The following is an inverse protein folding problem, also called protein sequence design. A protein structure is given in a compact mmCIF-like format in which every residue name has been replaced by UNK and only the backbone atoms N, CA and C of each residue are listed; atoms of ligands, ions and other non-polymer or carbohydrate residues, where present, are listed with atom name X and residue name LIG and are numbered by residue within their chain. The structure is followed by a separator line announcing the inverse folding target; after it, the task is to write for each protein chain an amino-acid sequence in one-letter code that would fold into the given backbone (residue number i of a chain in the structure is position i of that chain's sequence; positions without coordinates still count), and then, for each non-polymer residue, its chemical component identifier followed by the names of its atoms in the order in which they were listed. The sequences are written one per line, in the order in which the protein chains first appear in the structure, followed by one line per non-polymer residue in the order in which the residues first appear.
data_IF_507416693767
#
_entry.id   IF_507416693767
#
_cell.length_a   1.000
_cell.length_b   1.000
_cell.length_c   1.000
_cell.angle_alpha   90.00
_cell.angle_beta   90.00
_cell.angle_gamma   90.00
#
_symmetry.space_group_name_H-M   'P 1'
#
loop_
_entity.id
_entity.type
_entity.pdbx_description
1 polymer ?
#
# COMPACT_ATOMS: atom_id res chain seq x y z
N UNK A 1 -15.15 -9.40 0.59
CA UNK A 1 -16.17 -9.37 -0.17
C UNK A 1 -16.51 -10.81 -0.47
N UNK A 2 -17.05 -11.27 -1.15
CA UNK A 2 -17.64 -12.54 -1.42
C UNK A 2 -17.96 -12.40 -3.27
N UNK A 3 -18.13 -13.70 -3.92
CA UNK A 3 -18.75 -13.46 -4.88
C UNK A 3 -20.24 -13.28 -4.84
N UNK A 4 -20.94 -13.20 -4.28
CA UNK A 4 -21.99 -12.79 -4.15
C UNK A 4 -22.21 -11.25 -3.57
N UNK A 5 -21.30 -10.44 -2.65
CA UNK A 5 -21.30 -9.30 -2.62
C UNK A 5 -21.25 -8.72 -3.47
N UNK A 6 -20.00 -9.05 -4.47
CA UNK A 6 -19.76 -8.61 -5.62
C UNK A 6 -20.82 -8.28 -6.92
N UNK A 7 -21.41 -9.60 -6.61
CA UNK A 7 -23.10 -9.26 -7.66
C UNK A 7 -23.73 -8.36 -6.98
N UNK A 8 -23.78 -8.26 -5.67
CA UNK A 8 -25.22 -7.41 -5.33
C UNK A 8 -24.37 -5.93 -4.95
N UNK A 9 -23.14 -5.63 -4.58
CA UNK A 9 -22.53 -4.51 -4.73
C UNK A 9 -22.58 -3.39 -6.24
N UNK A 10 -22.45 -4.27 -6.95
CA UNK A 10 -22.23 -3.66 -8.67
C UNK A 10 -23.31 -4.00 -9.45
N UNK A 11 -24.44 -4.78 -8.67
CA UNK A 11 -26.11 -4.82 -9.28
C UNK A 11 -25.78 -5.32 -10.95
N UNK A 12 -24.54 -6.39 -10.90
CA UNK A 12 -24.90 -7.01 -12.33
C UNK A 12 -25.67 -8.17 -12.18
N UNK A 13 -26.16 -8.06 -13.45
CA UNK A 13 -26.55 -9.46 -13.82
C UNK A 13 -26.11 -10.76 -13.66
N UNK A 14 -26.72 -11.99 -12.68
CA UNK A 14 -25.53 -12.77 -11.93
C UNK A 14 -25.65 -13.92 -13.31
N UNK A 15 -27.08 -14.41 -13.62
CA UNK A 15 -26.96 -15.40 -14.55
C UNK A 15 -25.80 -14.92 -15.87
N UNK A 16 -25.64 -13.48 -16.14
CA UNK A 16 -25.17 -13.50 -17.81
C UNK A 16 -23.40 -13.28 -17.24
N UNK A 17 -23.14 -12.76 -15.88
CA UNK A 17 -21.86 -13.00 -15.18
C UNK A 17 -21.39 -14.14 -14.81
N UNK A 18 -22.15 -15.11 -14.32
CA UNK A 18 -21.90 -16.46 -14.06
C UNK A 18 -21.62 -17.44 -15.43
N UNK A 19 -22.48 -17.37 -16.53
CA UNK A 19 -22.20 -17.77 -17.54
C UNK A 19 -20.79 -17.91 -18.89
N UNK A 20 -20.31 -16.06 -18.24
CA UNK A 20 -19.57 -16.01 -19.16
C UNK A 20 -18.20 -16.33 -18.22
N UNK A 21 -17.95 -16.34 -16.80
CA UNK A 21 -17.27 -16.66 -16.11
C UNK A 21 -17.14 -18.46 -16.36
N UNK A 22 -17.74 -19.39 -16.90
CA UNK A 22 -17.51 -20.50 -16.93
C UNK A 22 -17.30 -20.65 -18.65
N UNK A 23 -17.25 -19.97 -18.86
CA UNK A 23 -16.61 -19.76 -20.61
C UNK A 23 -15.21 -19.64 -20.62
N UNK A 24 -14.54 -18.76 -19.68
CA UNK A 24 -13.20 -18.30 -19.18
C UNK A 24 -12.12 -19.72 -19.24
N UNK A 25 -11.50 -20.08 -20.70
CA UNK A 25 -10.56 -20.68 -20.40
C UNK A 25 -9.77 -21.23 -19.28
N UNK A 26 -9.66 -22.60 -19.77
CA UNK A 26 -8.53 -22.75 -18.07
C UNK A 26 -6.89 -23.42 -18.69
N UNK A 27 -6.51 -22.36 -19.63
CA UNK A 27 -5.30 -22.28 -19.82
C UNK A 27 -4.71 -21.28 -19.47
N UNK A 28 -2.76 -21.17 -20.01
CA UNK A 28 -2.69 -19.72 -19.63
C UNK A 28 -3.10 -18.58 -19.80
N UNK A 29 -3.93 -18.19 -21.00
CA UNK A 29 -4.19 -17.11 -21.54
C UNK A 29 -3.59 -16.51 -21.56
N UNK A 30 -3.62 -15.01 -21.66
CA UNK A 30 -2.56 -13.95 -22.02
C UNK A 30 -1.33 -13.93 -21.21
N UNK A 31 -0.45 -14.65 -22.27
CA UNK A 31 1.31 -14.13 -21.36
C UNK A 31 1.79 -12.93 -21.33
N UNK A 32 1.19 -12.46 -22.35
CA UNK A 32 2.03 -10.90 -22.48
C UNK A 32 1.35 -10.05 -21.61
N UNK A 33 1.25 -10.36 -20.50
CA UNK A 33 1.08 -9.62 -19.18
C UNK A 33 -0.68 -9.24 -19.22
N UNK A 34 -1.44 -9.96 -19.59
CA UNK A 34 -3.29 -9.36 -19.16
C UNK A 34 -3.54 -9.31 -20.19
N UNK A 35 -5.33 -9.49 -20.26
CA UNK A 35 -5.56 -9.84 -21.42
C UNK A 35 -6.12 -8.06 -21.90
N UNK A 36 -6.76 -7.84 -22.97
CA UNK A 36 -6.90 -6.42 -23.71
C UNK A 36 -8.09 -5.86 -22.18
N UNK A 37 -8.78 -6.49 -22.29
CA UNK A 37 -10.36 -6.00 -21.43
C UNK A 37 -9.31 -5.45 -20.11
N UNK A 38 -9.27 -6.05 -19.83
CA UNK A 38 -8.47 -5.84 -18.57
C UNK A 38 -7.30 -4.95 -18.21
N UNK A 39 -6.34 -5.02 -19.29
CA UNK A 39 -5.18 -3.74 -19.62
C UNK A 39 -5.71 -2.72 -19.75
N UNK A 40 -7.17 -2.66 -21.14
CA UNK A 40 -7.92 -1.14 -20.57
C UNK A 40 -8.77 -0.83 -19.63
N UNK A 41 -9.50 -1.54 -18.67
CA UNK A 41 -10.11 -1.37 -17.52
C UNK A 41 -8.78 -0.31 -16.59
N UNK A 42 -7.61 -1.37 -16.51
CA UNK A 42 -6.78 -0.56 -15.94
C UNK A 42 -6.05 0.78 -16.57
N UNK A 43 -6.24 0.88 -17.65
CA UNK A 43 -5.77 1.86 -18.40
C UNK A 43 -6.54 3.48 -17.70
N UNK A 44 -7.75 3.07 -17.54
CA UNK A 44 -8.72 4.00 -17.11
C UNK A 44 -8.83 4.26 -15.88
N UNK A 45 -7.80 3.90 -15.24
CA UNK A 45 -7.71 4.37 -13.76
C UNK A 45 -6.42 5.99 -14.11
N UNK A 46 -5.90 5.88 -15.17
CA UNK A 46 -4.53 7.07 -15.50
C UNK A 46 -5.11 7.87 -16.33
N UNK A 47 -4.55 8.84 -16.49
CA UNK A 47 -4.96 9.94 -17.60
C UNK A 47 -3.72 9.84 -18.48
N UNK A 48 -2.48 9.12 -18.32
CA UNK A 48 -1.40 9.30 -19.65
C UNK A 48 -1.47 7.73 -19.89
N UNK A 49 -1.44 6.80 -19.38
CA UNK A 49 -1.18 5.51 -19.39
C UNK A 49 -2.16 4.37 -20.11
N UNK A 50 -1.17 4.63 -21.36
CA UNK A 50 -2.30 3.05 -22.60
C UNK A 50 -2.42 1.47 -22.14
N UNK A 51 -2.95 0.32 -22.68
CA UNK A 51 -3.26 0.01 -21.99
C UNK A 51 -1.68 -1.16 -22.57
N UNK A 52 -0.77 -0.87 -23.41
CA UNK A 52 0.19 -1.43 -23.46
C UNK A 52 1.42 -1.33 -22.50
N UNK A 53 1.34 0.12 -21.82
CA UNK A 53 1.89 0.32 -20.69
C UNK A 53 1.85 -0.64 -19.44
N UNK A 54 0.83 -1.18 -19.48
CA UNK A 54 0.12 -1.96 -18.30
C UNK A 54 0.93 -3.25 -18.32
N UNK A 55 1.45 -4.32 -16.89
CA UNK A 55 1.53 -5.42 -16.91
C UNK A 55 1.28 -6.00 -15.66
N UNK A 56 -0.08 -6.88 -16.05
CA UNK A 56 -0.61 -7.38 -14.55
C UNK A 56 0.01 -8.66 -13.97
N UNK A 57 0.00 -8.62 -12.63
CA UNK A 57 0.95 -9.12 -11.71
C UNK A 57 0.15 -10.05 -10.93
N UNK A 58 0.83 -10.81 -9.97
CA UNK A 58 0.03 -12.03 -8.76
C UNK A 58 0.05 -10.97 -7.36
N UNK A 59 -0.66 -9.42 -7.65
CA UNK A 59 -0.69 -8.73 -6.50
C UNK A 59 0.13 -7.99 -6.83
N UNK A 60 0.00 -6.31 -5.63
CA UNK A 60 1.45 -5.74 -5.80
C UNK A 60 2.69 -5.99 -5.16
N UNK A 61 2.72 -6.84 -3.87
CA UNK A 61 4.16 -7.47 -3.72
C UNK A 61 4.89 -8.20 -4.66
N UNK A 62 3.84 -8.79 -5.45
CA UNK A 62 4.92 -9.51 -6.47
C UNK A 62 5.33 -8.21 -7.01
N UNK A 63 4.44 -7.51 -7.81
CA UNK A 63 4.89 -6.12 -8.56
C UNK A 63 6.74 -5.77 -7.97
N UNK A 64 6.24 -5.38 -6.69
CA UNK A 64 7.18 -4.20 -5.91
C UNK A 64 8.86 -5.18 -5.90
N UNK A 65 8.68 -6.49 -5.52
CA UNK A 65 9.56 -7.56 -5.65
C UNK A 65 10.26 -7.36 -6.99
N UNK A 66 9.89 -7.91 -8.16
CA UNK A 66 10.06 -8.18 -9.95
C UNK A 66 10.98 -6.58 -9.92
N UNK A 67 9.78 -5.37 -10.02
CA UNK A 67 10.47 -4.67 -10.21
C UNK A 67 11.73 -3.66 -9.49
N UNK A 68 11.83 -4.14 -8.39
CA UNK A 68 13.65 -4.04 -7.57
C UNK A 68 14.38 -4.93 -8.30
N UNK A 69 14.25 -6.05 -8.48
CA UNK A 69 14.90 -6.69 -9.22
C UNK A 69 15.26 -6.78 -10.29
N UNK A 70 14.49 -6.77 -11.36
CA UNK A 70 14.72 -5.80 -12.58
C UNK A 70 15.42 -4.46 -12.49
N UNK A 71 15.01 -3.66 -11.99
CA UNK A 71 15.79 -2.74 -12.09
C UNK A 71 17.04 -1.85 -11.58
N UNK A 72 17.58 -2.74 -10.25
CA UNK A 72 18.47 -2.30 -9.82
C UNK A 72 19.94 -3.69 -9.52
N UNK A 73 21.18 -3.03 -9.72
CA UNK A 73 22.20 -4.12 -9.84
C UNK A 73 22.90 -4.37 -8.58
N UNK A 74 23.94 -4.98 -7.69
CA UNK A 74 24.89 -4.83 -7.42
C UNK A 74 25.77 -3.60 -7.01
N UNK A 75 25.62 -3.04 -5.62
CA UNK A 75 26.34 -1.44 -5.47
C UNK A 75 25.50 -0.19 -6.49
N UNK A 76 24.19 -0.44 -6.96
CA UNK A 76 23.71 0.88 -7.05
C UNK A 76 22.82 1.24 -5.78
N UNK A 77 22.61 2.69 -5.57
CA UNK A 77 21.96 2.71 -4.82
C UNK A 77 20.26 3.33 -5.16
N UNK A 78 19.71 2.98 -3.95
CA UNK A 78 18.30 2.85 -3.36
C UNK A 78 18.15 4.14 -2.51
N UNK A 79 17.09 5.46 -2.51
CA UNK A 79 16.53 6.08 -1.54
C UNK A 79 14.98 5.04 -1.39
N UNK A 80 14.89 5.04 0.32
CA UNK A 80 13.31 4.63 0.37
C UNK A 80 12.90 5.58 1.34
N UNK A 81 11.87 6.22 1.07
CA UNK A 81 11.01 7.13 1.63
C UNK A 81 10.51 6.77 2.98
N UNK A 82 10.71 6.78 4.24
CA UNK A 82 9.83 5.67 5.28
C UNK A 82 9.45 6.69 6.65
N UNK A 83 8.57 6.41 6.72
CA UNK A 83 8.38 4.93 7.15
C UNK A 83 7.13 4.18 6.14
N UNK A 84 7.43 3.09 5.71
CA UNK A 84 6.72 3.04 4.17
C UNK A 84 6.75 0.91 4.40
N UNK A 85 6.03 0.57 3.57
CA UNK A 85 6.50 -0.98 3.54
C UNK A 85 7.88 -1.32 3.64
N UNK A 86 8.17 -2.39 4.47
CA UNK A 86 9.63 -3.17 4.63
C UNK A 86 10.04 -3.75 3.51
N UNK A 87 9.26 -3.98 2.60
CA UNK A 87 9.76 -4.52 0.89
C UNK A 87 10.98 -3.55 0.31
N UNK A 88 10.64 -2.34 0.57
CA UNK A 88 11.55 -0.86 0.11
C UNK A 88 12.81 -1.10 0.35
N UNK A 89 13.29 -1.70 1.86
CA UNK A 89 14.62 -1.48 2.35
C UNK A 89 15.01 -3.33 2.34
N UNK A 90 14.57 -4.37 2.51
CA UNK A 90 14.61 -5.50 2.89
C UNK A 90 15.37 -5.98 1.48
N UNK A 91 14.26 -5.78 0.06
CA UNK A 91 14.66 -6.43 -1.49
C UNK A 91 16.08 -5.88 -1.86
N UNK A 92 15.85 -4.38 -1.97
CA UNK A 92 17.07 -3.91 -2.21
C UNK A 92 18.41 -4.40 -1.89
N UNK A 93 18.46 -4.10 -0.34
CA UNK A 93 19.59 -4.73 0.57
C UNK A 93 19.79 -6.10 -0.37
N UNK A 94 19.20 -7.08 -0.12
CA UNK A 94 18.92 -8.58 -0.32
C UNK A 94 19.66 -8.32 -1.59
N UNK A 95 19.55 -7.79 -2.76
CA UNK A 95 20.15 -7.97 -4.20
C UNK A 95 21.64 -6.98 -4.05
N UNK A 96 21.88 -6.92 -3.35
CA UNK A 96 23.36 -5.81 -2.84
C UNK A 96 23.35 -5.05 -3.04
N UNK A 97 22.20 -3.61 -3.30
CA UNK A 97 22.20 -2.54 -3.90
C UNK A 97 22.34 -1.22 -1.79
N UNK A 98 22.81 -0.51 -1.66
CA UNK A 98 23.29 0.62 -0.45
C UNK A 98 21.58 1.20 -0.33
N UNK A 99 21.01 1.15 0.16
CA UNK A 99 19.74 2.29 0.80
C UNK A 99 19.87 2.76 1.44
N UNK A 100 19.77 4.19 1.31
CA UNK A 100 19.64 5.34 2.25
C UNK A 100 18.33 5.79 2.62
N UNK A 101 17.95 6.05 3.61
CA UNK A 101 16.29 5.78 4.08
C UNK A 101 16.52 7.59 4.48
N UNK A 102 15.18 7.95 3.59
CA UNK A 102 14.80 9.45 3.78
C UNK A 102 13.37 9.12 4.65
N UNK A 103 13.76 9.88 6.16
CA UNK A 103 12.60 9.70 6.65
C UNK A 103 11.51 11.07 7.22
N UNK A 104 10.54 10.44 7.30
CA UNK A 104 9.26 11.58 7.23
C UNK A 104 9.06 12.04 8.47
N UNK A 105 8.84 12.98 8.64
CA UNK A 105 8.94 13.46 10.02
C UNK A 105 6.92 13.67 10.28
N UNK A 106 6.54 12.98 11.37
CA UNK A 106 5.21 12.89 11.70
C UNK A 106 5.14 14.42 11.86
N UNK A 107 5.95 15.19 12.48
CA UNK A 107 5.06 16.84 13.65
C UNK A 107 5.50 17.79 11.83
N UNK A 108 5.80 17.79 10.86
CA UNK A 108 5.32 18.01 9.66
C UNK A 108 4.21 17.40 8.93
N UNK A 109 3.35 16.38 9.33
CA UNK A 109 2.34 15.83 8.68
C UNK A 109 2.91 14.71 7.47
N UNK A 110 4.38 14.25 7.57
CA UNK A 110 4.88 13.43 6.98
C UNK A 110 5.13 13.39 5.64
N UNK A 111 5.32 15.06 5.75
CA UNK A 111 6.28 15.72 4.24
C UNK A 111 7.29 15.40 3.70
N UNK A 112 7.35 15.28 2.03
CA UNK A 112 9.27 14.72 1.79
C UNK A 112 9.78 16.37 1.68
N UNK A 113 10.92 16.36 2.28
CA UNK A 113 11.90 17.13 2.74
C UNK A 113 12.79 17.23 0.74
N UNK A 114 12.50 17.94 -0.16
CA UNK A 114 13.16 17.78 -0.89
C UNK A 114 14.77 18.39 -0.96
N UNK A 115 15.48 19.17 -0.23
CA UNK A 115 16.84 18.88 0.25
C UNK A 115 17.42 18.20 0.78
N UNK A 116 17.12 17.63 1.47
CA UNK A 116 17.39 15.99 1.82
C UNK A 116 17.12 15.06 1.08
N UNK A 117 16.02 15.08 0.55
CA UNK A 117 15.92 13.91 -0.67
C UNK A 117 17.51 14.56 -1.73
N UNK A 118 17.39 15.53 -2.21
CA UNK A 118 18.36 15.42 -2.70
C UNK A 118 19.98 15.29 -2.20
N UNK A 119 19.90 15.51 -0.98
CA UNK A 119 21.49 15.37 -0.23
C UNK A 119 21.98 13.72 -0.20
N UNK A 120 20.81 12.82 -0.31
CA UNK A 120 20.81 11.49 -0.58
C UNK A 120 21.05 10.94 -1.74
N UNK A 121 20.83 11.56 -2.80
CA UNK A 121 20.95 11.16 -3.91
C UNK A 121 22.01 11.57 -4.59
N UNK A 122 22.87 10.28 -5.89
CA UNK A 122 24.26 10.69 -5.91
C UNK A 122 23.94 10.10 -7.91
N UNK A 123 25.16 10.06 -8.25
CA UNK A 123 25.32 9.25 -9.83
C UNK A 123 24.99 7.80 -9.92
N UNK A 124 24.74 7.03 -8.79
CA UNK A 124 24.50 5.86 -8.67
C UNK A 124 22.74 5.44 -8.15
N UNK A 125 22.31 6.56 -8.02
CA UNK A 125 20.87 6.72 -7.46
C UNK A 125 20.18 5.94 -8.72
N UNK A 126 19.85 4.57 -8.43
CA UNK A 126 19.13 4.07 -9.49
C UNK A 126 17.50 4.21 -9.27
N UNK A 127 17.26 4.21 -7.89
CA UNK A 127 15.59 4.02 -7.79
C UNK A 127 15.41 5.08 -6.18
N UNK A 128 14.29 5.52 -6.26
CA UNK A 128 13.43 5.86 -5.54
C UNK A 128 12.08 5.56 -5.14
N UNK A 129 11.73 4.60 -3.91
CA UNK A 129 10.95 3.98 -3.63
C UNK A 129 9.97 4.15 -2.51
N UNK A 130 8.65 4.25 -2.85
CA UNK A 130 7.57 5.01 -1.33
C UNK A 130 6.18 4.12 -1.88
N UNK A 131 5.32 4.29 -0.92
CA UNK A 131 4.47 4.16 -1.33
C UNK A 131 3.00 5.59 -0.70
N UNK A 132 1.90 6.26 -1.64
CA UNK A 132 1.13 6.97 -1.86
C UNK A 132 0.13 6.68 -2.49
N UNK A 133 -1.22 7.01 -1.33
CA UNK A 133 -1.22 6.97 -0.66
C UNK A 133 -0.25 6.03 0.64
N UNK A 134 -0.14 6.50 1.64
CA UNK A 134 1.07 5.76 2.79
C UNK A 134 0.33 4.74 3.61
N UNK A 135 1.11 3.38 3.67
CA UNK A 135 1.35 2.69 4.62
C UNK A 135 2.57 2.98 5.40
N UNK A 136 2.56 3.14 7.11
CA UNK A 136 1.62 2.70 7.75
C UNK A 136 0.66 3.89 8.13
N UNK A 137 1.18 4.91 7.57
CA UNK A 137 0.64 6.32 8.11
C UNK A 137 -0.39 6.90 7.68
N UNK A 138 -1.04 6.72 6.60
CA UNK A 138 -2.32 7.33 6.07
C UNK A 138 -1.91 8.71 5.08
N UNK A 139 -0.74 8.93 5.27
CA UNK A 139 0.10 9.86 4.91
C UNK A 139 -0.38 9.76 3.14
N UNK A 140 -0.87 11.57 2.98
CA UNK A 140 -0.94 11.44 1.10
C UNK A 140 0.25 12.84 0.91
N UNK A 141 0.92 12.39 -0.39
CA UNK A 141 1.73 13.56 -0.95
C UNK A 141 0.60 14.69 -1.72
N UNK A 142 1.16 15.92 -1.57
CA UNK A 142 0.27 17.14 -2.35
C UNK A 142 0.94 16.58 -3.89
N UNK A 143 -0.18 17.14 -4.86
CA UNK A 143 0.97 17.01 -6.32
C UNK A 143 2.60 18.21 -6.22
N UNK A 144 2.29 19.39 -5.59
CA UNK A 144 3.46 19.91 -5.23
C UNK A 144 4.44 18.83 -4.46
N UNK A 145 4.60 18.25 -3.63
CA UNK A 145 5.58 17.35 -3.11
C UNK A 145 5.81 16.35 -4.36
N UNK A 146 4.90 15.92 -4.93
CA UNK A 146 5.27 15.03 -5.55
C UNK A 146 5.84 15.07 -7.21
N UNK A 147 5.72 16.63 -7.48
CA UNK A 147 6.59 17.52 -8.28
C UNK A 147 7.97 17.94 -7.86
N UNK A 148 7.96 18.13 -6.76
CA UNK A 148 9.48 18.43 -6.15
C UNK A 148 10.23 17.05 -5.62
N UNK A 149 9.30 15.86 -5.48
CA UNK A 149 10.29 14.37 -5.66
C UNK A 149 10.67 14.33 -7.35
N UNK A 150 9.59 14.70 -8.31
CA UNK A 150 10.24 14.27 -9.67
C UNK A 150 11.05 14.70 -10.25
N UNK A 151 11.71 16.39 -9.86
CA UNK A 151 12.78 16.90 -9.74
C UNK A 151 13.86 16.79 -9.67
N UNK A 152 14.41 16.06 -8.44
CA UNK A 152 15.18 15.42 -7.87
C UNK A 152 15.47 14.05 -8.72
N UNK A 153 13.93 13.35 -8.88
CA UNK A 153 14.60 12.12 -9.74
C UNK A 153 14.95 12.81 -10.89
N UNK A 154 14.59 13.25 -11.94
CA UNK A 154 15.09 13.88 -12.92
C UNK A 154 17.04 14.47 -13.07
N UNK A 155 17.20 14.90 -12.07
CA UNK A 155 18.66 15.21 -11.76
C UNK A 155 19.21 14.72 -11.80
N UNK A 156 18.92 13.22 -11.32
CA UNK A 156 19.78 12.19 -11.30
C UNK A 156 19.29 11.46 -11.98
N UNK A 157 18.70 11.21 -13.23
CA UNK A 157 18.27 10.29 -14.11
C UNK A 157 17.33 9.22 -13.39
N UNK A 158 17.00 9.33 -12.68
CA UNK A 158 16.61 8.50 -11.51
C UNK A 158 15.19 7.50 -11.95
N UNK A 159 15.00 6.36 -11.24
CA UNK A 159 13.54 5.65 -11.05
C UNK A 159 12.74 6.57 -10.16
N UNK A 160 11.20 6.41 -10.21
CA UNK A 160 10.55 6.46 -9.08
C UNK A 160 9.65 4.92 -8.72
N UNK A 161 9.35 4.19 -7.90
CA UNK A 161 8.37 3.33 -7.55
C UNK A 161 8.03 3.46 -6.66
N UNK A 162 6.16 3.94 -6.84
CA UNK A 162 5.35 4.20 -6.26
C UNK A 162 4.44 3.47 -6.16
N UNK A 163 4.55 2.70 -4.75
CA UNK A 163 3.04 1.39 -4.84
C UNK A 163 1.62 2.05 -4.55
N UNK A 164 0.99 2.51 -5.02
CA UNK A 164 -0.21 3.17 -5.54
C UNK A 164 -1.60 2.21 -4.84
N UNK A 165 -1.69 1.44 -4.36
CA UNK A 165 -2.34 0.45 -3.84
C UNK A 165 -3.48 1.23 -3.06
N UNK A 166 -3.57 2.19 -2.53
CA UNK A 166 -4.25 2.91 -1.59
C UNK A 166 -4.34 4.51 -2.71
N UNK A 167 -4.41 4.43 -3.65
CA UNK A 167 -4.87 5.99 -4.10
C UNK A 167 -5.99 5.77 -4.87
N UNK A 168 -7.03 5.48 -4.50
CA UNK A 168 -8.44 5.55 -4.39
C UNK A 168 -8.88 5.69 -3.40
N UNK A 169 -8.51 5.36 -1.92
CA UNK A 169 -8.96 5.22 -0.78
C UNK A 169 -8.82 6.79 0.16
N UNK A 170 -9.44 7.52 -0.02
CA UNK A 170 -9.10 8.88 0.10
C UNK A 170 -10.19 9.53 1.24
N UNK A 171 -10.04 9.76 2.11
CA UNK A 171 -10.93 10.29 3.55
C UNK A 171 -11.69 11.54 3.19
N UNK A 172 -11.22 12.47 2.01
CA UNK A 172 -11.40 13.74 1.69
C UNK A 172 -11.96 13.37 0.00
N UNK A 173 -12.33 15.01 -0.57
CA UNK A 173 -12.40 14.83 -1.88
C UNK A 173 -10.91 15.34 -2.76
N UNK A 174 -9.67 15.13 -2.26
CA UNK A 174 -8.13 15.37 -2.33
C UNK A 174 -8.16 14.36 -3.77
N UNK A 175 -7.39 14.78 -4.48
CA UNK A 175 -6.85 13.73 -5.85
C UNK A 175 -5.38 13.27 -5.18
N UNK A 176 -5.10 12.14 -5.72
CA UNK A 176 -3.89 11.42 -5.90
C UNK A 176 -3.63 11.05 -6.89
N UNK A 177 -2.78 11.91 -7.74
CA UNK A 177 -2.33 11.53 -8.95
C UNK A 177 -1.29 10.46 -9.17
N UNK A 178 -0.95 9.54 -10.19
CA UNK A 178 -0.19 8.53 -10.38
C UNK A 178 1.26 9.11 -10.74
N UNK A 179 2.29 8.61 -10.26
CA UNK A 179 4.05 8.85 -10.66
C UNK A 179 4.16 8.50 -12.31
N UNK A 180 3.34 7.62 -12.80
CA UNK A 180 3.25 7.10 -14.25
C UNK A 180 2.40 8.01 -14.81
N UNK A 181 1.69 8.77 -14.45
CA UNK A 181 0.92 9.58 -15.43
C UNK A 181 1.76 11.56 -15.46
N UNK A 182 2.77 11.53 -14.25
CA UNK A 182 3.25 12.70 -14.09
C UNK A 182 5.01 12.36 -14.77
N UNK A 183 5.51 11.25 -14.40
CA UNK A 183 7.10 11.02 -14.66
C UNK A 183 7.50 10.10 -15.64
N UNK A 184 8.22 10.68 -16.69
CA UNK A 184 8.71 9.17 -17.79
C UNK A 184 9.30 7.83 -17.10
N UNK A 185 9.89 7.74 -16.41
CA UNK A 185 10.16 6.84 -15.68
C UNK A 185 9.83 6.88 -14.06
N UNK A 186 8.48 7.42 -14.02
CA UNK A 186 7.48 7.12 -12.47
C UNK A 186 7.20 5.22 -13.31
N UNK A 187 6.89 4.42 -12.15
CA UNK A 187 6.32 3.22 -11.94
C UNK A 187 5.38 3.23 -10.98
N UNK A 188 3.82 2.96 -11.49
CA UNK A 188 2.98 2.77 -10.54
C UNK A 188 2.96 1.43 -10.58
N UNK A 189 2.23 1.05 -9.30
CA UNK A 189 2.05 -0.22 -8.52
C UNK A 189 0.89 0.04 -7.84
N UNK A 190 -0.50 -0.99 -8.59
CA UNK A 190 -1.51 -1.05 -8.60
C UNK A 190 -2.34 -2.40 -7.97
N UNK A 191 -2.99 -2.79 -7.13
CA UNK A 191 -3.88 -3.58 -6.74
C UNK A 191 -5.42 -3.58 -6.79
N UNK A 192 -6.23 -4.77 -7.32
CA UNK A 192 -7.50 -5.36 -6.31
C UNK A 192 -7.81 -4.88 -5.03
N UNK A 193 -6.55 -5.20 -4.07
CA UNK A 193 -6.67 -5.96 -2.93
C UNK A 193 -7.32 -4.57 -1.67
N UNK A 194 -6.88 -3.41 -1.67
CA UNK A 194 -7.43 -2.15 -1.27
C UNK A 194 -8.51 -1.69 -1.61
N UNK A 195 -8.52 -0.98 -2.58
CA UNK A 195 -9.73 -0.07 -2.81
C UNK A 195 -10.86 -0.78 -3.47
N UNK A 196 -10.44 -1.81 -3.91
CA UNK A 196 -11.82 -2.97 -4.14
C UNK A 196 -12.23 -3.92 -3.16
N UNK A 197 -11.33 -4.00 -2.09
CA UNK A 197 -11.14 -5.33 -1.01
C UNK A 197 -11.36 -6.61 -1.54
N UNK A 198 -10.62 -6.76 -2.81
CA UNK A 198 -10.31 -7.93 -3.37
C UNK A 198 -8.81 -8.51 -3.49
N UNK A 199 -8.64 -8.82 -1.89
CA UNK A 199 -7.43 -9.17 -1.61
C UNK A 199 -7.03 -10.74 -2.15
N UNK A 200 -8.07 -11.80 -1.90
CA UNK A 200 -8.00 -13.19 -2.54
C UNK A 200 -7.69 -13.15 -3.66
N UNK A 201 -8.14 -11.82 -4.66
CA UNK A 201 -7.83 -12.08 -6.12
C UNK A 201 -6.74 -12.88 -6.54
N UNK A 202 -5.80 -12.19 -5.90
CA UNK A 202 -3.97 -12.08 -6.13
C UNK A 202 -3.92 -11.45 -7.42
N UNK A 203 -4.55 -10.20 -7.87
CA UNK A 203 -4.11 -9.30 -8.82
C UNK A 203 -3.99 -7.91 -8.88
N UNK A 204 -2.82 -7.48 -9.30
CA UNK A 204 -2.70 -6.32 -9.19
C UNK A 204 -1.57 -6.24 -10.78
N UNK A 205 -0.95 -4.87 -10.74
CA UNK A 205 -0.49 -4.44 -11.68
C UNK A 205 0.99 -3.26 -11.67
N UNK A 206 1.55 -3.39 -12.78
CA UNK A 206 2.53 -2.41 -12.94
C UNK A 206 1.90 -1.64 -13.91
N UNK A 207 2.49 -0.17 -14.11
CA UNK A 207 1.95 1.09 -15.16
C UNK A 207 3.33 1.78 -14.95
N UNK A 208 3.51 1.72 -16.26
CA UNK A 208 4.92 3.09 -16.72
C UNK A 208 5.13 2.80 -18.22
N UNK A 209 5.21 4.40 -18.47
CA UNK A 209 5.48 4.67 -19.94
C UNK A 209 7.01 4.61 -20.11
N UNK A 210 7.80 3.93 -19.77
CA UNK A 210 9.27 3.58 -19.82
C UNK A 210 9.17 2.32 -20.72
N UNK A 211 9.24 2.29 -22.13
CA UNK A 211 9.04 1.03 -22.68
C UNK A 211 10.21 0.05 -22.62
N UNK A 212 11.54 0.71 -21.97
CA UNK A 212 12.86 -0.01 -22.20
C UNK A 212 12.19 -0.98 -20.58
N UNK A 213 12.45 0.16 -19.45
CA UNK A 213 11.99 -0.42 -18.03
C UNK A 213 10.60 -1.66 -18.07
N UNK A 214 9.78 -1.75 -18.99
CA UNK A 214 8.67 -2.72 -18.88
C UNK A 214 8.87 -3.70 -19.85
N UNK A 215 10.27 -3.77 -20.79
CA UNK A 215 10.56 -4.48 -21.42
C UNK A 215 11.67 -5.49 -20.29
N UNK A 216 12.50 -4.93 -19.43
CA UNK A 216 13.22 -5.11 -18.62
C UNK A 216 12.59 -6.35 -17.62
N UNK A 217 11.38 -5.58 -16.89
CA UNK A 217 10.54 -6.32 -16.32
C UNK A 217 10.04 -7.40 -16.50
N UNK A 218 9.24 -7.28 -17.90
CA UNK A 218 8.51 -8.18 -18.71
C UNK A 218 9.61 -9.61 -18.44
N UNK A 219 10.97 -9.26 -18.97
CA UNK A 219 11.96 -10.54 -18.72
C UNK A 219 12.07 -10.99 -17.65
N UNK A 220 12.15 -10.53 -16.37
CA UNK A 220 12.09 -10.89 -14.84
C UNK A 220 11.14 -11.80 -14.41
N UNK A 221 9.74 -10.64 -14.79
CA UNK A 221 8.59 -11.87 -14.61
C UNK A 221 8.47 -12.73 -15.36
N UNK A 222 8.79 -13.25 -16.24
CA UNK A 222 9.02 -14.18 -17.45
C UNK A 222 9.08 -15.63 -16.80
N UNK A 223 10.32 -15.49 -15.64
CA UNK A 223 10.88 -16.63 -14.70
C UNK A 223 10.18 -16.92 -13.68
N UNK A 224 9.23 -16.60 -13.48
CA UNK A 224 8.34 -16.57 -12.10
C UNK A 224 6.77 -16.40 -12.66
N UNK A 225 6.52 -16.04 -13.59
CA UNK A 225 5.31 -15.83 -13.85
C UNK A 225 4.62 -15.93 -15.04
N UNK A 226 3.63 -17.03 -15.90
CA UNK A 226 3.87 -17.23 -17.26
C UNK A 226 2.61 -16.24 -17.31
N UNK A 227 1.75 -16.33 -16.69
CA UNK A 227 0.09 -15.00 -16.54
C UNK A 227 -0.42 -15.35 -15.33
N UNK A 228 -1.47 -14.34 -15.00
CA UNK A 228 -2.16 -14.17 -13.82
C UNK A 228 -3.46 -14.86 -13.51
N UNK A 229 -3.92 -15.41 -14.85
CA UNK A 229 -4.56 -16.54 -15.06
C UNK A 229 -6.35 -15.54 -15.60
N UNK A 230 -6.78 -16.31 -16.34
CA UNK A 230 -7.88 -15.76 -16.99
C UNK A 230 -9.00 -15.90 -16.31
N UNK A 231 -9.38 -16.39 -15.16
CA UNK A 231 -10.48 -16.50 -13.90
C UNK A 231 -10.16 -14.88 -13.39
N UNK A 232 -9.28 -14.93 -12.83
CA UNK A 232 -9.01 -13.35 -12.02
C UNK A 232 -9.12 -12.66 -12.66
N UNK A 233 -8.44 -12.38 -14.00
CA UNK A 233 -8.20 -11.32 -15.18
C UNK A 233 -10.03 -10.68 -15.40
N UNK A 234 -11.15 -11.30 -15.75
CA UNK A 234 -11.91 -11.72 -15.88
C UNK A 234 -12.77 -10.90 -14.76
N UNK A 235 -12.91 -11.78 -13.60
CA UNK A 235 -13.52 -10.75 -12.87
C UNK A 235 -12.82 -9.40 -12.24
N UNK A 236 -11.17 -9.36 -12.42
CA UNK A 236 -11.20 -7.67 -12.48
C UNK A 236 -10.86 -6.79 -12.55
N UNK A 237 -11.37 -6.87 -14.27
CA UNK A 237 -11.61 -6.62 -15.96
C UNK A 237 -13.06 -5.81 -15.36
N UNK A 238 -14.05 -6.71 -15.04
CA UNK A 238 -15.60 -6.01 -14.31
C UNK A 238 -15.67 -5.69 -13.12
N UNK A 239 -14.78 -6.09 -12.20
CA UNK A 239 -14.71 -5.24 -11.42
C UNK A 239 -14.31 -3.57 -10.94
N UNK A 240 -13.53 -3.31 -11.98
CA UNK A 240 -12.65 -2.12 -12.33
C UNK A 240 -13.59 -1.37 -13.13
N UNK A 241 -14.69 -1.69 -13.70
CA UNK A 241 -15.80 -1.32 -14.72
C UNK A 241 -16.73 -0.70 -13.79
N UNK A 242 -16.60 -1.39 -12.96
CA UNK A 242 -17.67 -1.38 -11.44
C UNK A 242 -17.03 -0.48 -10.30
N UNK A 243 -16.09 -0.15 -10.78
CA UNK A 243 -14.97 0.53 -9.29
C UNK A 243 -15.52 1.26 -8.55
N UNK A 244 -16.35 2.19 -9.04
CA UNK A 244 -17.28 3.20 -8.05
C UNK A 244 -17.90 2.43 -7.06
N UNK A 245 -18.71 1.91 -7.18
CA UNK A 245 -19.58 1.38 -6.51
C UNK A 245 -19.05 0.48 -4.95
N UNK A 246 -17.73 -0.32 -5.69
CA UNK A 246 -16.72 -0.75 -4.68
C UNK A 246 -16.30 0.13 -3.93
N UNK A 247 -15.50 0.99 -4.71
CA UNK A 247 -14.78 1.85 -3.73
C UNK A 247 -15.74 2.60 -2.57
N UNK A 248 -17.10 3.00 -3.24
CA UNK A 248 -18.18 4.04 -1.96
C UNK A 248 -18.53 3.16 -1.18
N UNK A 249 -19.10 1.71 -1.35
CA UNK A 249 -19.57 0.40 -0.18
C UNK A 249 -18.25 0.61 0.66
N UNK A 250 -16.95 0.76 0.26
CA UNK A 250 -15.50 0.56 1.15
C UNK A 250 -15.06 1.44 1.63
N UNK A 251 -15.37 2.86 1.25
CA UNK A 251 -15.39 4.26 2.03
C UNK A 251 -16.62 4.80 2.87
N UNK A 252 -17.24 4.28 2.93
CA UNK A 252 -18.40 4.41 3.71
C UNK A 252 -18.11 2.98 5.20
N UNK A 253 -17.40 2.26 4.85
CA UNK A 253 -16.91 1.97 5.87
C UNK A 253 -15.62 2.05 7.00
N UNK A 254 -14.82 2.55 6.02
CA UNK A 254 -13.89 3.39 6.71
C UNK A 254 -13.82 4.79 7.29
N UNK A 255 -14.71 5.45 7.03
CA UNK A 255 -15.26 7.28 7.27
C UNK A 255 -15.53 6.60 8.73
N UNK A 256 -16.91 5.38 8.82
CA UNK A 256 -17.15 5.14 10.13
C UNK A 256 -16.34 4.56 11.18
N UNK A 257 -15.30 3.53 10.91
CA UNK A 257 -14.34 3.46 11.46
C UNK A 257 -13.42 4.38 11.85
N UNK A 258 -13.05 5.41 10.93
CA UNK A 258 -12.15 6.20 11.20
C UNK A 258 -12.63 7.56 12.49
N UNK A 259 -13.61 7.83 11.93
CA UNK A 259 -14.55 8.54 13.01
C UNK A 259 -14.34 7.90 14.77
N UNK A 260 -14.81 6.46 14.76
CA UNK A 260 -14.68 5.81 15.64
C UNK A 260 -13.07 5.68 16.39
N UNK A 261 -12.34 5.18 15.48
CA UNK A 261 -10.96 5.37 16.06
C UNK A 261 -10.48 7.08 16.41
N UNK A 262 -10.81 8.13 15.60
CA UNK A 262 -9.99 9.13 15.90
C UNK A 262 -10.51 9.74 17.41
N UNK A 263 -12.19 9.61 17.56
CA UNK A 263 -12.47 9.65 18.66
C UNK A 263 -11.86 8.86 20.11
N UNK A 264 -11.72 7.73 19.88
CA UNK A 264 -11.09 6.90 21.27
C UNK A 264 -9.29 7.57 21.17
N UNK A 265 -8.82 7.60 20.21
CA UNK A 265 -7.42 8.37 20.22
C UNK A 265 -7.37 9.33 20.99
N UNK A 266 -8.34 10.20 20.39
CA UNK A 266 -8.26 11.52 21.46
C UNK A 266 -8.48 11.22 23.18
N UNK A 267 -9.70 10.59 23.18
CA UNK A 267 -9.88 10.07 24.85
C UNK A 267 -8.39 9.79 25.16
N UNK A 268 -7.89 9.09 24.46
CA UNK A 268 -5.99 8.71 25.33
C UNK A 268 -5.11 9.78 24.97
N UNK A 269 -5.35 11.13 24.38
CA UNK A 269 -4.11 11.93 24.17
C UNK A 269 -3.30 12.10 25.38
N UNK A 270 -3.45 11.59 26.37
CA UNK A 270 -2.22 11.77 27.63
C UNK A 270 -1.20 10.88 27.15
N UNK A 271 -1.02 9.56 26.75
CA UNK A 271 -0.23 8.65 25.84
C UNK A 271 -0.23 8.30 24.85
N UNK A 272 -1.02 8.93 23.50
CA UNK A 272 -1.43 8.14 22.51
C UNK A 272 -1.36 9.65 21.63
N UNK A 273 -0.44 9.18 20.87
CA UNK A 273 -0.25 10.80 19.67
C UNK A 273 -0.55 9.99 18.36
N UNK A 274 -0.90 10.35 17.22
CA UNK A 274 -0.94 10.53 15.33
C UNK A 274 -1.11 11.24 15.25
N UNK A 275 -0.93 11.24 13.51
CA UNK A 275 -1.03 12.17 12.21
C UNK A 275 -2.35 11.68 11.99
N UNK A 276 -3.62 12.51 12.22
CA UNK A 276 -4.54 11.77 10.88
C UNK A 276 -4.35 11.62 9.76
N UNK A 277 -5.23 10.39 9.36
CA UNK A 277 -4.69 10.04 8.13
C UNK A 277 -5.38 10.39 6.88
N UNK A 278 -4.65 10.73 6.43
CA UNK A 278 -5.81 11.44 4.94
C UNK A 278 -5.84 10.57 3.72
N UNK A 279 -5.75 9.35 3.94
CA UNK A 279 -6.17 8.69 3.05
C UNK A 279 -5.72 7.34 3.58
N UNK A 280 -6.21 5.96 2.97
CA UNK A 280 -5.73 4.80 3.39
C UNK A 280 -6.55 3.72 3.76
N UNK A 281 -6.10 3.12 4.88
CA UNK A 281 -7.10 1.96 6.15
C UNK A 281 -6.34 2.08 7.00
N UNK A 282 -5.10 2.80 7.37
CA UNK A 282 -4.14 2.49 8.73
C UNK A 282 -3.74 3.81 8.91
N UNK A 283 -3.82 3.63 10.39
CA UNK A 283 -2.93 4.69 11.51
C UNK A 283 -1.83 4.17 12.03
N UNK A 284 -1.12 5.25 11.94
CA UNK A 284 0.24 5.09 13.03
C UNK A 284 0.24 5.62 14.41
N UNK A 285 0.40 4.82 15.45
CA UNK A 285 -0.13 5.44 16.90
C UNK A 285 1.40 5.05 17.63
N UNK A 286 1.65 6.76 18.06
CA UNK A 286 3.01 6.86 18.93
C UNK A 286 2.19 6.40 20.36
N UNK A 287 3.27 6.11 21.37
CA UNK A 287 3.15 6.36 22.61
C UNK A 287 4.41 6.33 23.58
N UNK A 288 3.68 6.64 24.69
CA UNK A 288 4.70 7.22 26.23
C UNK A 288 5.49 6.35 26.79
N UNK A 289 4.71 4.94 26.89
CA UNK A 289 4.86 4.29 27.35
C UNK A 289 6.54 3.51 27.44
N UNK A 290 7.49 3.05 28.72
CA UNK A 290 8.83 2.27 28.59
C UNK A 290 8.66 0.67 28.73
N UNK A 291 8.02 0.57 26.80
CA UNK A 291 7.50 -0.81 26.63
C UNK A 291 8.23 -0.99 25.16
N UNK A 292 8.25 -1.97 24.68
CA UNK A 292 9.26 -2.16 23.04
C UNK A 292 7.36 -2.70 22.66
N UNK A 293 6.93 -2.17 21.38
CA UNK A 293 6.24 -1.76 20.41
C UNK A 293 5.94 -3.52 20.09
N UNK A 294 6.50 -4.38 19.83
CA UNK A 294 6.87 -6.04 19.81
C UNK A 294 6.02 -6.74 20.88
N UNK A 295 6.69 -6.00 22.33
CA UNK A 295 6.20 -6.69 23.51
C UNK A 295 4.54 -6.61 23.64
N UNK A 296 4.46 -4.95 24.00
CA UNK A 296 3.09 -4.76 23.55
C UNK A 296 2.34 -5.22 22.76
N UNK A 297 2.30 -5.53 21.74
CA UNK A 297 1.29 -6.03 20.43
C UNK A 297 1.05 -7.39 20.85
N UNK A 298 2.20 -8.20 21.14
CA UNK A 298 2.13 -9.69 21.61
C UNK A 298 1.53 -9.72 22.57
N UNK A 299 1.77 -9.18 23.48
CA UNK A 299 0.78 -9.09 24.95
C UNK A 299 -0.77 -9.22 24.50
N UNK A 300 -0.80 -8.34 23.84
CA UNK A 300 -2.81 -7.63 23.32
C UNK A 300 -2.77 -9.07 22.55
N UNK A 301 -2.29 -9.32 21.45
CA UNK A 301 -2.18 -10.39 20.69
C UNK A 301 -3.10 -11.75 21.59
N UNK A 302 -1.74 -11.94 21.93
CA UNK A 302 -1.84 -13.78 23.32
C UNK A 302 -2.88 -13.49 24.19
N UNK A 303 -3.33 -12.34 24.49
CA UNK A 303 -4.51 -12.15 25.31
C UNK A 303 -5.89 -12.05 24.89
N UNK A 304 -5.92 -11.52 24.14
CA UNK A 304 -7.27 -11.35 23.45
C UNK A 304 -7.59 -11.42 22.50
N UNK A 305 -7.06 -11.44 21.34
CA UNK A 305 -6.73 -12.02 20.11
C UNK A 305 -6.64 -10.78 18.82
N UNK A 306 -6.61 -9.91 19.82
CA UNK A 306 -6.63 -7.94 18.90
C UNK A 306 -5.54 -8.23 18.32
N UNK A 307 -5.36 -8.19 16.87
CA UNK A 307 -4.04 -8.06 16.20
C UNK A 307 -3.61 -6.54 15.98
N UNK A 308 -2.63 -5.70 16.07
CA UNK A 308 -2.39 -4.45 15.70
C UNK A 308 -0.64 -5.00 15.25
N UNK A 309 -0.30 -3.88 14.58
CA UNK A 309 1.03 -3.98 13.66
C UNK A 309 2.27 -3.35 14.99
N UNK A 310 3.24 -3.92 15.46
CA UNK A 310 4.28 -3.03 16.05
C UNK A 310 4.89 -2.28 14.84
N UNK A 311 4.86 -1.24 15.91
CA UNK A 311 5.99 0.12 14.91
C UNK A 311 7.45 -0.40 14.66
N UNK A 312 8.10 -1.12 15.20
CA UNK A 312 9.51 -1.67 14.78
C UNK A 312 9.50 -2.42 13.80
N UNK A 313 8.70 -2.98 13.46
CA UNK A 313 8.66 -3.52 11.87
C UNK A 313 8.68 -2.15 10.72
N UNK A 314 8.38 -0.85 11.01
CA UNK A 314 8.75 -0.18 10.19
C UNK A 314 9.48 1.05 10.75
N UNK A 315 10.57 0.57 11.79
CA UNK A 315 11.82 1.24 12.18
C UNK A 315 10.97 2.68 12.95
N UNK A 316 10.24 2.23 13.29
CA UNK A 316 9.54 3.66 14.35
C UNK A 316 8.98 2.85 16.07
N UNK A 317 9.75 2.84 16.46
CA UNK A 317 9.94 2.38 18.15
C UNK A 317 8.83 3.18 18.85
N UNK A 318 8.45 2.73 19.70
CA UNK A 318 7.70 3.14 20.43
C UNK A 318 6.26 3.61 19.62
N UNK A 319 5.97 2.61 18.73
CA UNK A 319 4.75 2.90 18.08
C UNK A 319 4.27 1.81 17.68
N UNK A 320 2.81 2.02 17.14
CA UNK A 320 1.93 0.80 16.37
C UNK A 320 0.99 1.27 15.23
N UNK A 321 0.85 0.51 14.27
CA UNK A 321 -0.14 0.71 13.01
C UNK A 321 -1.24 -0.19 13.69
N UNK A 322 -2.58 0.23 14.04
CA UNK A 322 -4.17 -0.15 13.44
C UNK A 322 -4.54 0.01 12.19
N UNK A 323 -5.05 -1.18 11.73
CA UNK A 323 -5.46 -1.01 10.54
C UNK A 323 -7.29 -1.11 11.23
N UNK A 324 -8.02 -0.04 10.12
CA UNK A 324 -9.70 0.38 10.94
C UNK A 324 -10.15 -0.57 9.23
N UNK A 325 -9.68 -0.68 8.27
CA UNK A 325 -10.34 -1.81 7.03
C UNK A 325 -10.93 -3.49 7.84
N UNK A 326 -12.12 -3.18 8.60
CA UNK A 326 -12.11 -4.18 9.51
C UNK A 326 -14.24 -4.28 9.27
N UNK A 327 -14.89 -5.29 10.43
CA UNK A 327 -16.08 -5.32 10.95
C UNK A 327 -15.90 -4.04 11.41
N UNK A 328 -17.11 -3.15 12.31
CA UNK A 328 -17.00 -1.91 12.72
C UNK A 328 -16.79 -2.45 14.74
N UNK A 329 -17.79 -3.39 14.64
CA UNK A 329 -17.62 -4.04 15.93
C UNK A 329 -16.17 -4.79 16.37
N UNK A 330 -15.81 -5.52 15.57
CA UNK A 330 -14.15 -5.41 16.08
C UNK A 330 -13.50 -4.50 15.50
N UNK A 331 -13.71 -3.76 15.31
CA UNK A 331 -12.88 -1.89 15.73
C UNK A 331 -13.12 -1.50 16.96
N UNK A 332 -14.44 -1.77 17.78
CA UNK A 332 -14.72 -1.66 18.96
C UNK A 332 -14.08 -2.43 19.79
N UNK A 333 -14.28 -3.66 19.59
CA UNK A 333 -13.86 -4.81 20.97
C UNK A 333 -12.35 -4.47 20.59
N UNK A 334 -11.65 -4.30 19.56
CA UNK A 334 -10.07 -4.20 19.54
C UNK A 334 -9.69 -2.93 20.16
N UNK A 335 -10.65 -2.14 20.53
CA UNK A 335 -10.35 -0.67 21.19
C UNK A 335 -10.29 -0.99 22.73
N UNK A 336 -12.03 -1.56 23.25
CA UNK A 336 -11.66 -2.16 24.42
C UNK A 336 -10.48 -2.95 25.24
N UNK A 337 -10.25 -4.08 23.95
CA UNK A 337 -9.18 -4.58 24.64
C UNK A 337 -7.83 -3.28 24.56
N UNK A 338 -7.29 -2.71 23.66
CA UNK A 338 -6.33 -2.12 23.76
C UNK A 338 -6.45 -0.97 24.91
N UNK A 339 -7.47 0.05 24.98
CA UNK A 339 -8.20 0.46 26.35
C UNK A 339 -7.62 -0.53 27.56
N UNK A 340 -7.74 -1.49 28.18
CA UNK A 340 -7.30 -2.15 29.36
C UNK A 340 -6.18 -2.49 29.48
N UNK A 341 -5.48 -2.64 28.14
CA UNK A 341 -3.85 -2.92 28.20
C UNK A 341 -3.34 -1.18 28.60
N UNK A 342 -3.62 -0.16 27.84
CA UNK A 342 -3.16 1.38 28.78
C UNK A 342 -3.81 1.19 29.80
N UNK A 343 -4.70 0.82 30.47
CA UNK A 343 -5.21 1.23 31.88
C UNK A 343 -4.16 0.43 32.68
N UNK A 344 -3.93 -0.64 32.01
CA UNK A 344 -3.09 -1.18 33.37
C UNK A 344 -1.25 -1.08 33.46
N UNK A 345 -0.73 0.07 31.78
CA UNK A 345 0.22 0.53 32.10
C UNK A 345 0.21 1.96 33.02
N UNK A 346 -0.95 2.58 32.56
CA UNK A 346 -1.12 3.33 33.34
C UNK A 346 -1.03 3.84 34.67
N UNK A 347 -1.24 2.59 35.36
CA UNK A 347 -1.62 1.85 36.62
C UNK A 347 -0.16 0.77 37.31
N UNK A 348 0.07 0.18 36.66
CA UNK A 348 1.62 -0.13 36.77
C UNK A 348 2.49 -0.23 35.43
N UNK A 349 3.69 0.83 35.24
CA UNK A 349 4.49 1.11 33.70
C UNK A 349 5.55 -0.42 33.72
N UNK A 350 5.35 -1.32 34.61
CA UNK A 350 6.29 -2.12 34.77
C UNK A 350 5.65 -3.92 34.06
N UNK A 351 4.06 -3.12 33.74
CA UNK A 351 3.60 -4.89 33.89
C UNK A 351 3.69 -5.33 32.69
N UNK A 352 4.49 -4.97 31.99
CA UNK A 352 4.70 -6.15 31.00
C UNK A 352 6.22 -6.54 31.09
N UNK A 353 7.17 -6.22 32.15
CA UNK A 353 8.54 -6.41 32.56
C UNK A 353 8.66 -8.18 32.68
N UNK A 354 8.04 -8.58 33.85
CA UNK A 354 7.82 -9.81 33.83
C UNK A 354 6.85 -11.22 32.87
N UNK A 355 6.39 -10.46 31.64
CA UNK A 355 5.72 -11.46 30.64
C UNK A 355 6.51 -11.87 29.40
N UNK A 356 6.83 -13.09 29.24
CA UNK A 356 7.75 -13.33 28.37
C UNK A 356 6.86 -13.13 26.98
N UNK A 357 7.37 -12.69 25.47
CA UNK A 357 6.63 -12.63 24.49
C UNK A 357 6.43 -13.57 24.12
#
# INVERSE_FOLDING_TARGET
VTLDDFIQITKIDKKQFLSKLCQVKLDYGNIDGGTPILKQAISELYTEILPENILATHGATFANSHLIWSLIEPNDNVIAIYPDYQQFISLPKSFGAEVRILHRDPKKGYSICKEELDSLCDNNTKLITLSNPNNPTGALLSLHELKELIEVARKYNTYIICDEVYRHVLQDDQVCPSIADLYEKGISVGSMSKACSMAGIRLGWIATKDKQAMQNIKYHIGYDMSSVGGIKEYIAAIALKYKKALIDRNMSLLRVNLITLDGWLRQNKNHLSYVYPKAGSTVLVFYDYDVPSEKLCSYLYNTTGTLITPGDIFNVPHSFRISYACDHRQLLSGLVCLSEVCEKLNNNPHFLDDINP
#
